data_IF_385036705031
#
_entry.id   IF_385036705031
#
_cell.length_a   1.000
_cell.length_b   1.000
_cell.length_c   1.000
_cell.angle_alpha   90.00
_cell.angle_beta   90.00
_cell.angle_gamma   90.00
#
_symmetry.space_group_name_H-M   'P 1'
#
loop_
_entity.id
_entity.type
_entity.pdbx_description
1 polymer ?
#
# COMPACT_ATOMS: atom_id res chain seq x y z
N UNK A 1 -16.24 21.78 -11.70
CA UNK A 1 -16.06 20.84 -10.44
C UNK A 1 -15.24 19.87 -10.89
N UNK A 2 -14.34 20.00 -10.10
CA UNK A 2 -12.81 19.11 -10.49
C UNK A 2 -13.47 17.92 -9.35
N UNK A 3 -13.99 16.78 -9.67
CA UNK A 3 -14.31 16.02 -8.47
C UNK A 3 -12.67 15.26 -8.70
N UNK A 4 -11.82 15.26 -7.49
CA UNK A 4 -10.64 15.20 -7.11
C UNK A 4 -10.66 13.42 -7.14
N UNK A 5 -9.86 13.46 -8.28
CA UNK A 5 -9.59 11.55 -8.29
C UNK A 5 -8.93 10.69 -6.93
N UNK A 6 -10.08 10.04 -6.63
CA UNK A 6 -9.47 9.90 -5.43
C UNK A 6 -7.68 8.72 -5.35
N UNK A 7 -7.45 8.10 -6.34
CA UNK A 7 -6.10 7.95 -6.78
C UNK A 7 -5.22 9.04 -6.39
N UNK A 8 -5.41 9.97 -6.58
CA UNK A 8 -4.24 11.22 -6.23
C UNK A 8 -4.20 11.70 -4.93
N UNK A 9 -5.44 11.11 -4.50
CA UNK A 9 -5.80 11.14 -3.11
C UNK A 9 -4.63 10.36 -2.23
N UNK A 10 -5.19 9.04 -3.03
CA UNK A 10 -4.26 7.73 -2.32
C UNK A 10 -2.66 7.74 -2.64
N UNK A 11 -2.26 8.82 -3.67
CA UNK A 11 -1.02 8.95 -3.88
C UNK A 11 -0.12 9.98 -3.04
N UNK A 12 -1.37 10.90 -2.30
CA UNK A 12 -0.71 12.16 -1.22
C UNK A 12 -0.83 11.44 -0.09
N UNK A 13 -2.05 10.25 0.27
CA UNK A 13 -1.76 9.79 1.66
C UNK A 13 -0.13 8.87 1.80
N UNK A 14 0.05 8.27 0.64
CA UNK A 14 1.64 7.46 0.31
C UNK A 14 2.25 7.96 0.61
N UNK A 15 2.60 9.15 0.21
CA UNK A 15 3.42 10.20 0.73
C UNK A 15 3.83 10.74 2.22
N UNK A 16 2.24 11.01 2.36
CA UNK A 16 2.65 11.16 3.60
C UNK A 16 3.01 9.80 4.96
N UNK A 17 2.70 8.63 4.22
CA UNK A 17 2.67 7.50 5.13
C UNK A 17 4.13 7.31 5.08
N UNK A 18 4.89 8.17 3.71
CA UNK A 18 6.05 7.94 3.91
C UNK A 18 7.15 8.56 4.59
N UNK A 19 6.24 9.68 5.34
CA UNK A 19 6.73 10.61 6.37
C UNK A 19 6.74 10.48 7.62
N UNK A 20 5.87 9.07 7.97
CA UNK A 20 5.64 8.16 9.56
C UNK A 20 4.16 9.29 9.61
N UNK A 21 3.58 9.89 9.41
CA UNK A 21 2.44 11.15 9.46
C UNK A 21 0.98 10.14 9.30
N UNK A 22 0.49 9.14 8.81
CA UNK A 22 -0.31 8.52 7.98
C UNK A 22 0.13 6.45 8.84
N UNK A 23 -1.00 5.87 8.90
CA UNK A 23 -1.50 4.68 9.25
C UNK A 23 -0.73 3.44 8.43
N UNK A 24 -0.41 3.14 7.76
CA UNK A 24 -0.18 2.37 6.81
C UNK A 24 -1.68 0.95 6.92
N UNK A 25 -1.69 0.57 7.36
CA UNK A 25 -3.28 -0.33 7.47
C UNK A 25 -4.35 0.63 7.13
N UNK A 26 -4.97 1.67 7.46
CA UNK A 26 -5.58 2.63 6.97
C UNK A 26 -5.37 3.08 5.61
N UNK A 27 -3.93 3.00 4.88
CA UNK A 27 -4.13 3.27 3.91
C UNK A 27 -4.09 2.16 3.36
N UNK A 28 -3.65 0.93 3.34
CA UNK A 28 -3.74 -0.17 2.36
C UNK A 28 -5.29 -0.30 2.81
N UNK A 29 -6.33 0.04 3.62
CA UNK A 29 -7.69 -0.37 3.49
C UNK A 29 -8.50 0.45 1.79
N UNK A 30 -8.03 1.87 2.22
CA UNK A 30 -8.29 2.82 1.45
C UNK A 30 -7.95 1.99 -0.56
N UNK A 31 -6.35 2.05 -1.03
CA UNK A 31 -5.98 1.31 -1.52
C UNK A 31 -6.51 0.17 -2.08
N UNK A 32 -6.98 -0.89 -1.25
CA UNK A 32 -7.63 -2.18 -1.62
C UNK A 32 -9.48 -1.95 -2.14
N UNK A 33 -9.83 -0.84 -1.83
CA UNK A 33 -10.97 -0.17 -1.94
C UNK A 33 -10.99 0.42 -3.69
N UNK A 34 -9.79 1.40 -3.56
CA UNK A 34 -9.63 1.99 -4.83
C UNK A 34 -9.63 0.88 -6.22
N UNK A 35 -8.78 -0.18 -5.55
CA UNK A 35 -8.36 -0.69 -6.41
C UNK A 35 -9.57 -2.00 -7.15
N UNK A 36 -10.61 -2.02 -6.44
CA UNK A 36 -11.90 -2.77 -6.43
C UNK A 36 -12.42 -2.33 -7.34
N UNK A 37 -12.61 -0.97 -7.24
CA UNK A 37 -13.18 0.89 -7.94
C UNK A 37 -12.58 0.48 -9.50
N UNK A 38 -11.22 0.55 -9.46
CA UNK A 38 -10.76 0.81 -10.40
C UNK A 38 -10.54 -0.52 -11.37
N UNK A 39 -10.43 -1.89 -10.96
CA UNK A 39 -11.04 -3.38 -11.70
C UNK A 39 -12.29 -3.13 -12.02
N UNK A 40 -13.50 -2.75 -11.53
CA UNK A 40 -14.98 -2.87 -11.82
C UNK A 40 -15.24 -1.87 -12.86
N UNK A 41 -14.45 -0.24 -12.95
CA UNK A 41 -14.46 0.19 -14.06
C UNK A 41 -13.34 0.01 -15.11
N UNK A 42 -12.98 -1.04 -15.02
CA UNK A 42 -11.95 -1.47 -16.09
C UNK A 42 -11.02 -0.20 -16.68
N UNK A 43 -10.43 0.41 -15.14
CA UNK A 43 -9.37 1.09 -15.17
C UNK A 43 -7.77 0.56 -14.86
N UNK A 44 -7.33 -0.35 -16.13
CA UNK A 44 -6.48 -1.57 -15.95
C UNK A 44 -4.88 -0.58 -15.29
N UNK A 45 -4.56 0.32 -15.78
CA UNK A 45 -3.65 1.33 -15.59
C UNK A 45 -3.01 1.76 -13.90
N UNK A 46 -4.61 2.28 -13.83
CA UNK A 46 -4.62 2.85 -12.79
C UNK A 46 -4.94 1.47 -11.55
N UNK A 47 -5.70 0.43 -11.90
CA UNK A 47 -5.38 -0.81 -10.68
C UNK A 47 -3.69 -0.93 -10.57
N UNK A 48 -2.92 -1.30 -11.72
CA UNK A 48 -1.84 -1.30 -11.64
C UNK A 48 -0.85 -1.10 -10.54
N UNK A 49 -1.38 0.53 -10.97
CA UNK A 49 -0.40 1.32 -9.83
C UNK A 49 -0.96 1.08 -8.59
N UNK A 50 -2.19 1.05 -8.53
CA UNK A 50 -2.57 0.85 -7.12
C UNK A 50 -2.32 -0.96 -6.34
N UNK A 51 -2.10 -1.38 -7.06
CA UNK A 51 -1.57 -2.79 -6.59
C UNK A 51 0.12 -3.12 -6.52
N UNK A 52 1.09 -1.88 -7.17
CA UNK A 52 2.49 -2.07 -6.60
C UNK A 52 2.14 -1.31 -5.10
N UNK A 53 1.55 0.15 -5.00
CA UNK A 53 0.94 0.81 -3.66
C UNK A 53 0.85 -0.22 -2.76
N UNK A 54 0.06 -1.02 -3.08
CA UNK A 54 -0.44 -1.69 -1.89
C UNK A 54 0.62 -3.16 -1.26
N UNK A 55 1.53 -3.39 -2.47
CA UNK A 55 2.65 -4.43 -2.03
C UNK A 55 3.62 -3.80 -1.17
N UNK A 56 4.04 -2.20 -1.78
CA UNK A 56 4.46 -1.47 -0.81
C UNK A 56 4.31 -0.90 0.57
N UNK A 57 2.99 -1.12 0.70
CA UNK A 57 2.62 -0.83 1.93
C UNK A 57 2.35 -2.22 2.70
N UNK A 58 2.00 -3.53 2.03
CA UNK A 58 2.26 -4.73 2.88
C UNK A 58 3.56 -5.10 2.99
N UNK A 59 4.30 -4.21 2.31
CA UNK A 59 5.82 -5.28 3.13
C UNK A 59 6.00 -4.13 4.25
N UNK A 60 5.84 -2.38 3.87
CA UNK A 60 6.32 -1.96 5.08
C UNK A 60 5.82 -2.34 6.24
N UNK A 61 4.34 -2.90 6.07
CA UNK A 61 3.58 -3.51 7.68
C UNK A 61 4.11 -4.74 7.97
N UNK A 62 4.64 -5.73 6.89
CA UNK A 62 5.09 -6.53 7.47
C UNK A 62 6.71 -7.03 8.01
N UNK A 63 7.30 -5.69 7.37
CA UNK A 63 8.85 -5.33 7.87
C UNK A 63 8.71 -5.18 9.08
N UNK A 64 7.65 -3.89 9.74
CA UNK A 64 7.41 -3.60 10.82
C UNK A 64 6.88 -4.49 11.79
N UNK A 65 6.28 -5.67 11.18
CA UNK A 65 5.82 -6.81 12.11
C UNK A 65 6.94 -7.88 11.78
N UNK A 66 7.74 -7.66 11.63
CA UNK A 66 9.32 -8.21 11.31
C UNK A 66 9.99 -7.97 12.54
N UNK A 67 9.64 -7.16 13.66
CA UNK A 67 10.51 -7.71 14.88
C UNK A 67 11.01 -8.77 15.38
N UNK A 68 12.39 -9.25 14.63
CA UNK A 68 13.07 -10.29 14.78
C UNK A 68 13.08 -10.56 16.75
N UNK A 69 13.15 -10.93 18.01
CA UNK A 69 13.52 -11.10 18.62
C UNK A 69 14.90 -11.81 18.33
N UNK A 70 15.62 -11.05 19.68
CA UNK A 70 17.53 -11.77 19.56
C UNK A 70 17.66 -13.24 19.37
N UNK A 71 17.00 -14.02 18.78
CA UNK A 71 16.97 -15.32 19.24
C UNK A 71 16.27 -16.12 17.50
N UNK A 72 17.56 -16.04 16.69
CA UNK A 72 18.03 -17.07 15.72
C UNK A 72 16.26 -17.70 15.00
N UNK A 73 16.29 -17.19 13.65
CA UNK A 73 15.23 -17.81 12.78
C UNK A 73 14.44 -16.87 12.91
N UNK A 74 14.59 -15.68 12.44
CA UNK A 74 13.75 -14.77 11.17
C UNK A 74 13.57 -14.74 10.18
N UNK A 75 12.61 -15.28 9.13
CA UNK A 75 12.13 -16.06 7.98
C UNK A 75 11.03 -14.47 7.40
N UNK A 76 11.52 -13.70 7.28
CA UNK A 76 11.23 -12.65 6.89
C UNK A 76 11.20 -12.91 5.43
N UNK A 77 10.09 -13.21 4.39
CA UNK A 77 9.87 -13.38 3.43
C UNK A 77 10.37 -12.52 2.31
N UNK A 78 11.81 -13.52 1.59
CA UNK A 78 12.74 -12.51 0.63
C UNK A 78 11.73 -12.24 -0.56
N UNK A 79 11.81 -10.91 -1.48
CA UNK A 79 11.35 -11.03 -2.59
C UNK A 79 12.55 -11.35 -3.31
N UNK A 80 12.06 -12.75 -3.86
CA UNK A 80 13.66 -13.38 -4.92
C UNK A 80 12.27 -12.70 -5.82
N UNK A 81 13.75 -12.13 -7.01
CA UNK A 81 13.45 -10.95 -7.75
C UNK A 81 13.21 -12.11 -8.83
#
# INVERSE_FOLDING_TARGET
>A
MIMEDPFTELKARYKRLLKNDEDPLALKRDAEKLLAEAKAKGHHKIAEEIEEILIDLTFSVEEMKCNCPMSSKCRCQKRDK
#
